data_IF_471992493731
#
_entry.id   IF_471992493731
#
_cell.length_a   1.000
_cell.length_b   1.000
_cell.length_c   1.000
_cell.angle_alpha   90.00
_cell.angle_beta   90.00
_cell.angle_gamma   90.00
#
_symmetry.space_group_name_H-M   'P 1'
#
loop_
_entity.id
_entity.type
_entity.pdbx_description
1 polymer ?
#
# COMPACT_ATOMS: atom_id res chain seq x y z
N UNK A 1 9.35 17.15 -10.03
CA UNK A 1 10.42 16.30 -9.49
C UNK A 1 11.42 15.51 -10.47
N UNK A 2 10.66 14.80 -11.73
CA UNK A 2 11.26 14.70 -13.05
C UNK A 2 12.49 15.45 -13.52
N UNK A 3 11.92 17.14 -13.90
CA UNK A 3 12.52 17.87 -14.65
C UNK A 3 13.53 18.37 -13.55
N UNK A 4 13.26 18.86 -12.27
CA UNK A 4 14.52 18.77 -10.77
C UNK A 4 15.76 17.69 -11.41
N UNK A 5 15.29 16.53 -11.89
CA UNK A 5 16.03 15.51 -11.52
C UNK A 5 17.43 15.46 -13.09
N UNK A 6 16.44 16.04 -14.00
CA UNK A 6 17.37 16.16 -15.54
C UNK A 6 16.40 14.84 -16.35
N UNK A 7 15.42 14.33 -16.28
CA UNK A 7 14.67 13.55 -16.57
C UNK A 7 13.55 13.78 -17.19
N UNK A 8 13.51 13.34 -18.68
CA UNK A 8 12.17 13.76 -19.27
C UNK A 8 11.33 13.73 -18.75
N UNK A 9 10.28 14.92 -19.29
CA UNK A 9 8.86 14.44 -18.73
C UNK A 9 8.25 14.02 -18.97
N UNK A 10 7.70 13.76 -20.66
CA UNK A 10 7.47 12.70 -21.23
C UNK A 10 8.02 11.29 -21.62
N UNK A 11 7.44 10.22 -21.26
CA UNK A 11 8.00 8.68 -20.99
C UNK A 11 8.44 8.34 -23.07
N UNK A 12 7.93 9.35 -23.92
CA UNK A 12 8.66 9.38 -25.38
C UNK A 12 9.67 10.33 -25.48
N UNK A 13 10.42 10.78 -24.82
CA UNK A 13 11.80 11.65 -24.69
C UNK A 13 12.55 11.19 -24.31
N UNK A 14 12.22 10.00 -23.69
CA UNK A 14 13.31 9.24 -22.67
C UNK A 14 14.38 8.16 -23.61
N UNK A 15 15.36 8.37 -23.72
CA UNK A 15 16.45 7.24 -24.14
C UNK A 15 16.95 6.29 -23.14
N UNK A 16 18.13 5.18 -23.80
CA UNK A 16 18.48 4.18 -23.28
C UNK A 16 19.34 4.40 -22.10
N UNK A 17 19.96 5.76 -21.49
CA UNK A 17 20.36 6.45 -20.62
C UNK A 17 19.78 6.76 -19.60
N UNK A 18 18.31 7.02 -19.74
CA UNK A 18 17.04 7.53 -18.92
C UNK A 18 16.79 6.49 -17.63
N UNK A 19 16.55 6.83 -16.46
CA UNK A 19 16.09 5.81 -15.94
C UNK A 19 14.19 5.34 -15.90
N UNK A 20 14.30 4.51 -15.59
CA UNK A 20 13.14 3.71 -15.93
C UNK A 20 12.08 4.21 -14.79
N UNK A 21 11.02 5.29 -15.02
CA UNK A 21 10.57 5.61 -14.43
C UNK A 21 8.71 5.12 -14.01
N UNK A 22 8.46 5.00 -12.74
CA UNK A 22 7.71 3.17 -12.49
C UNK A 22 6.61 4.63 -11.37
N UNK A 23 5.01 3.90 -11.76
CA UNK A 23 4.65 4.90 -11.23
C UNK A 23 3.69 3.56 -10.57
N UNK A 24 2.82 3.55 -9.33
CA UNK A 24 2.55 2.81 -8.06
C UNK A 24 1.62 3.09 -7.13
N UNK A 25 1.06 2.54 -6.61
CA UNK A 25 -0.20 3.09 -5.16
C UNK A 25 -1.32 3.24 -5.57
N UNK A 26 -2.20 3.93 -5.01
CA UNK A 26 -3.96 4.09 -5.01
C UNK A 26 -4.54 4.93 -6.53
N UNK A 27 -3.37 6.14 -6.27
CA UNK A 27 -3.55 6.82 -7.64
C UNK A 27 -3.34 5.66 -9.43
N UNK A 28 -2.55 5.15 -9.20
CA UNK A 28 -2.01 4.14 -10.11
C UNK A 28 -3.02 2.60 -10.66
N UNK A 29 -4.60 2.86 -9.83
CA UNK A 29 -5.59 2.50 -10.50
C UNK A 29 -6.33 2.87 -11.55
N UNK A 30 -6.02 4.09 -12.18
CA UNK A 30 -6.52 4.82 -12.88
C UNK A 30 -5.21 5.55 -13.72
N UNK A 31 -4.41 4.71 -14.72
CA UNK A 31 -3.26 5.57 -15.15
C UNK A 31 -3.20 6.50 -15.82
N UNK A 32 -4.47 6.17 -16.77
CA UNK A 32 -4.18 6.86 -18.06
C UNK A 32 -4.35 8.48 -17.80
N UNK A 33 -4.52 9.47 -17.06
CA UNK A 33 -4.25 10.87 -16.79
C UNK A 33 -2.87 10.93 -16.69
N UNK A 34 -1.73 9.81 -16.28
CA UNK A 34 -0.51 10.01 -15.80
C UNK A 34 -0.06 9.09 -17.14
N UNK A 35 -0.34 8.87 -18.19
CA UNK A 35 -0.16 7.69 -19.27
C UNK A 35 1.37 8.23 -19.63
N UNK A 36 1.12 9.56 -20.10
CA UNK A 36 2.28 10.33 -20.81
C UNK A 36 4.07 10.31 -20.24
N UNK A 37 3.51 10.41 -18.84
CA UNK A 37 5.10 10.37 -17.64
C UNK A 37 5.48 9.45 -17.41
N UNK A 38 4.95 8.16 -17.39
CA UNK A 38 5.36 6.86 -16.74
C UNK A 38 6.06 6.14 -17.95
N UNK A 39 6.80 5.16 -17.29
CA UNK A 39 7.28 3.94 -18.47
C UNK A 39 6.43 2.95 -18.09
N UNK A 40 6.12 2.70 -16.69
CA UNK A 40 5.37 1.42 -16.31
C UNK A 40 4.38 1.99 -15.22
N UNK A 41 3.47 1.40 -15.20
CA UNK A 41 2.56 1.37 -13.69
C UNK A 41 2.70 0.09 -13.28
N UNK A 42 2.54 -0.06 -11.90
CA UNK A 42 2.21 -1.54 -11.06
C UNK A 42 0.65 -1.09 -10.59
N UNK A 43 -0.14 -1.89 -11.30
CA UNK A 43 -1.59 -2.45 -10.17
C UNK A 43 -1.43 -2.86 -9.16
N UNK A 44 -1.37 -2.91 -7.92
CA UNK A 44 -1.58 -3.90 -7.04
C UNK A 44 -0.88 -3.53 -5.29
N UNK A 45 -0.96 -4.58 -4.84
CA UNK A 45 0.55 -4.61 -3.74
C UNK A 45 2.02 -5.02 -4.11
N UNK A 46 2.71 -4.19 -3.48
CA UNK A 46 4.37 -3.88 -4.09
C UNK A 46 4.85 -5.41 -3.84
N UNK A 47 4.90 -6.27 -2.96
CA UNK A 47 5.29 -7.28 -2.41
C UNK A 47 5.32 -8.09 -3.35
N UNK A 48 4.53 -8.35 -4.10
CA UNK A 48 4.36 -9.42 -5.26
C UNK A 48 4.78 -9.01 -6.51
N UNK A 49 5.56 -8.12 -6.68
CA UNK A 49 5.87 -8.19 -7.99
C UNK A 49 7.44 -7.77 -8.16
N UNK A 50 8.33 -6.94 -6.91
CA UNK A 50 9.66 -6.63 -7.26
C UNK A 50 10.64 -7.85 -7.56
N UNK A 51 10.50 -8.80 -6.94
CA UNK A 51 11.00 -10.42 -7.34
C UNK A 51 11.25 -9.97 -9.06
N UNK A 52 10.28 -10.10 -9.60
CA UNK A 52 9.94 -10.50 -10.89
C UNK A 52 10.49 -9.25 -11.63
N UNK A 53 9.86 -8.22 -11.45
CA UNK A 53 10.35 -6.53 -11.73
C UNK A 53 11.56 -6.79 -12.01
N UNK A 54 12.66 -6.81 -10.97
CA UNK A 54 13.90 -6.82 -10.65
C UNK A 54 14.60 -7.94 -11.62
N UNK A 55 14.57 -9.28 -11.18
CA UNK A 55 15.19 -9.85 -12.12
C UNK A 55 14.91 -10.04 -13.64
N UNK A 56 13.63 -9.44 -14.11
CA UNK A 56 13.36 -8.90 -15.65
C UNK A 56 14.50 -8.08 -16.20
N UNK A 57 14.45 -6.92 -15.38
CA UNK A 57 15.51 -5.62 -15.89
C UNK A 57 16.55 -5.89 -15.98
N UNK A 58 17.27 -7.07 -14.68
CA UNK A 58 18.52 -7.13 -14.48
C UNK A 58 19.13 -8.57 -15.67
N UNK A 59 18.18 -9.32 -15.90
CA UNK A 59 18.34 -10.06 -17.00
C UNK A 59 18.37 -9.44 -18.50
N UNK A 60 17.10 -8.32 -18.69
CA UNK A 60 17.43 -7.57 -20.01
C UNK A 60 18.92 -7.05 -19.92
N UNK A 61 19.09 -6.10 -18.64
CA UNK A 61 20.44 -5.77 -18.71
C UNK A 61 21.98 -6.43 -18.85
N UNK A 62 21.83 -7.66 -18.15
CA UNK A 62 22.81 -8.66 -18.87
C UNK A 62 22.58 -9.35 -20.27
N UNK A 63 21.41 -8.66 -20.98
CA UNK A 63 21.58 -9.62 -22.37
C UNK A 63 22.12 -8.42 -23.11
N UNK A 64 22.43 -7.12 -22.90
CA UNK A 64 22.40 -5.92 -23.97
C UNK A 64 20.99 -5.93 -24.55
N UNK A 65 20.44 -6.05 -23.69
CA UNK A 65 18.64 -5.56 -24.30
C UNK A 65 18.01 -3.99 -24.47
N UNK A 66 17.54 -3.76 -25.08
CA UNK A 66 16.89 -2.03 -25.17
C UNK A 66 16.13 -1.75 -24.34
N UNK A 67 15.68 -0.41 -23.44
CA UNK A 67 14.79 -0.12 -23.17
C UNK A 67 13.50 -0.67 -23.26
N UNK A 68 13.28 -0.20 -24.49
CA UNK A 68 11.67 -1.43 -25.51
C UNK A 68 11.60 -2.71 -25.21
N UNK A 69 12.76 -3.61 -25.21
CA UNK A 69 12.87 -5.24 -24.72
C UNK A 69 12.17 -5.35 -23.19
N UNK A 70 12.96 -4.32 -22.56
CA UNK A 70 12.81 -4.58 -21.20
C UNK A 70 11.11 -4.28 -20.79
N UNK A 71 10.84 -2.71 -21.40
CA UNK A 71 9.18 -2.88 -21.27
C UNK A 71 8.33 -3.96 -21.60
N UNK A 72 8.65 -4.55 -22.88
CA UNK A 72 8.11 -5.30 -23.38
C UNK A 72 7.95 -7.00 -22.87
N UNK A 73 8.67 -7.00 -21.80
CA UNK A 73 8.60 -8.19 -20.69
C UNK A 73 8.44 -7.40 -19.65
N UNK A 74 8.81 -6.47 -19.18
CA UNK A 74 7.93 -6.38 -17.89
C UNK A 74 6.28 -6.22 -17.83
N UNK A 75 5.59 -5.86 -19.13
CA UNK A 75 4.21 -6.00 -19.59
C UNK A 75 3.83 -7.19 -19.23
N UNK A 76 4.42 -8.44 -19.79
CA UNK A 76 4.23 -9.68 -19.44
C UNK A 76 4.11 -10.23 -17.92
N UNK A 77 4.51 -9.26 -16.84
CA UNK A 77 4.21 -9.56 -15.71
C UNK A 77 2.93 -8.88 -14.98
N UNK A 78 2.11 -9.95 -14.41
CA UNK A 78 0.94 -9.80 -13.72
C UNK A 78 1.14 -8.23 -12.85
N UNK A 79 0.28 -7.35 -13.14
CA UNK A 79 -0.48 -6.13 -12.79
C UNK A 79 0.48 -4.69 -13.20
N UNK A 80 1.30 -5.41 -14.20
CA UNK A 80 2.48 -4.56 -14.96
C UNK A 80 1.80 -3.25 -15.94
N UNK A 81 1.36 -2.41 -15.91
CA UNK A 81 0.34 -1.84 -17.26
C UNK A 81 1.83 -0.65 -17.93
N UNK A 82 2.27 -1.04 -19.47
CA UNK A 82 3.24 -0.10 -19.59
C UNK A 82 2.16 0.33 -20.85
N UNK A 83 1.80 1.84 -20.37
CA UNK A 83 0.83 3.00 -21.56
C UNK A 83 1.95 3.03 -22.84
N UNK A 84 2.85 2.78 -23.26
CA UNK A 84 3.07 2.98 -25.00
C UNK A 84 3.12 1.68 -25.56
N UNK A 85 2.05 0.81 -24.94
CA UNK A 85 2.18 -0.58 -25.40
C UNK A 85 0.43 -0.75 -25.57
N UNK A 86 -0.12 0.08 -25.44
CA UNK A 86 -1.94 0.48 -25.77
C UNK A 86 -2.12 1.58 -26.67
N UNK A 87 -2.89 1.30 -27.41
CA UNK A 87 -3.65 2.22 -28.04
C UNK A 87 -4.98 1.92 -27.63
N UNK A 88 -4.87 3.32 -26.96
CA UNK A 88 -6.73 3.91 -26.72
C UNK A 88 -6.81 5.64 -27.81
N UNK A 89 -8.40 4.47 -27.91
CA UNK A 89 -9.44 5.84 -28.27
C UNK A 89 -10.49 6.88 -27.61
N UNK A 90 -10.70 8.00 -27.83
CA UNK A 90 -11.64 8.35 -26.81
C UNK A 90 -12.86 8.89 -28.02
N UNK A 91 -13.77 9.11 -27.51
CA UNK A 91 -15.11 9.68 -27.83
C UNK A 91 -15.10 10.67 -27.79
N UNK A 92 -16.12 11.90 -28.73
CA UNK A 92 -16.03 13.23 -28.49
C UNK A 92 -16.68 13.78 -27.26
N UNK A 93 -17.33 12.89 -26.24
CA UNK A 93 -17.33 13.43 -24.91
C UNK A 93 -16.40 13.17 -23.75
N UNK A 94 -15.14 12.61 -24.22
CA UNK A 94 -13.57 12.09 -23.62
C UNK A 94 -13.87 11.05 -22.99
N UNK A 95 -14.45 10.00 -23.24
CA UNK A 95 -14.39 8.81 -22.31
C UNK A 95 -13.97 8.13 -23.46
N UNK A 96 -13.20 6.94 -23.03
CA UNK A 96 -12.19 5.90 -23.33
C UNK A 96 -13.19 5.16 -24.46
N UNK A 97 -13.07 5.59 -25.64
CA UNK A 97 -13.76 4.26 -26.86
C UNK A 97 -13.34 2.77 -26.42
N UNK A 98 -11.91 2.90 -26.66
CA UNK A 98 -11.53 1.42 -26.99
C UNK A 98 -9.76 1.64 -26.11
N UNK A 99 -9.49 0.09 -25.62
CA UNK A 99 -8.47 0.19 -25.46
C UNK A 99 -7.40 -0.79 -25.65
N UNK A 100 -6.29 -1.34 -26.34
CA UNK A 100 -5.76 -2.64 -27.02
C UNK A 100 -4.60 -2.75 -26.89
N UNK A 101 -3.96 -3.58 -26.97
CA UNK A 101 -2.22 -3.53 -26.75
C UNK A 101 -2.26 -3.59 -28.08
N UNK A 102 -0.59 -3.32 -28.55
CA UNK A 102 -0.25 -2.87 -30.19
C UNK A 102 0.52 -3.63 -30.09
N UNK A 103 1.11 -4.82 -29.37
CA UNK A 103 1.47 -6.35 -30.08
C UNK A 103 1.58 -7.67 -29.23
N UNK A 104 1.75 -7.93 -29.97
CA UNK A 104 1.59 -9.49 -29.29
C UNK A 104 2.42 -9.91 -27.80
N UNK A 105 1.29 -10.59 -26.95
CA UNK A 105 2.14 -10.89 -25.60
C UNK A 105 1.94 -9.55 -24.58
N UNK A 106 1.57 -8.78 -24.72
CA UNK A 106 0.67 -7.79 -23.94
C UNK A 106 -0.86 -8.21 -23.55
N UNK A 107 -1.08 -8.25 -22.28
CA UNK A 107 -2.40 -8.33 -21.92
C UNK A 107 -3.54 -7.54 -22.53
N UNK A 108 -4.48 -7.77 -22.86
CA UNK A 108 -5.47 -6.59 -23.08
C UNK A 108 -6.23 -6.22 -21.85
N UNK A 109 -5.93 -6.95 -20.87
CA UNK A 109 -6.32 -6.35 -19.15
C UNK A 109 -5.65 -6.72 -18.42
N UNK A 110 -4.55 -5.52 -17.70
CA UNK A 110 -4.12 -5.67 -16.45
C UNK A 110 -5.27 -6.06 -15.41
N UNK A 111 -4.72 -7.04 -14.59
CA UNK A 111 -5.29 -7.32 -13.63
C UNK A 111 -4.53 -7.15 -11.79
N UNK A 112 -5.26 -6.43 -11.31
CA UNK A 112 -5.11 -5.92 -9.83
C UNK A 112 -4.23 -7.06 -9.02
N UNK A 113 -2.95 -7.10 -8.43
CA UNK A 113 -2.47 -8.09 -7.70
C UNK A 113 -2.85 -7.67 -6.02
N UNK A 114 -2.54 -9.02 -5.62
CA UNK A 114 -3.16 -8.62 -3.71
C UNK A 114 -2.43 -9.81 -3.43
N UNK A 115 -1.66 -9.83 -2.33
CA UNK A 115 -1.89 -10.27 -1.31
C UNK A 115 -3.00 -11.07 -0.76
N UNK A 116 -3.09 -12.37 -0.58
CA UNK A 116 -4.39 -12.80 0.16
C UNK A 116 -4.44 -13.34 1.84
N UNK A 117 -2.82 -13.69 1.57
CA UNK A 117 -3.04 -14.56 3.30
C UNK A 117 -1.33 -13.29 3.57
N UNK A 118 -1.84 -12.38 4.44
CA UNK A 118 -1.14 -11.40 4.81
C UNK A 118 -0.21 -12.19 6.01
N UNK A 119 -0.26 -13.12 6.50
CA UNK A 119 0.74 -13.81 7.22
C UNK A 119 1.79 -14.50 6.79
N UNK A 120 1.09 -14.36 5.78
CA UNK A 120 2.55 -15.74 4.93
C UNK A 120 3.37 -14.64 3.95
N UNK A 121 2.84 -14.04 3.12
CA UNK A 121 3.09 -13.06 1.93
C UNK A 121 3.85 -11.75 2.72
N UNK A 122 3.60 -11.31 3.50
CA UNK A 122 3.67 -10.00 3.81
C UNK A 122 5.05 -10.22 5.50
N UNK A 123 6.30 -10.37 4.77
CA UNK A 123 7.17 -10.90 5.91
C UNK A 123 8.17 -9.90 6.18
N UNK A 124 8.01 -8.56 6.72
CA UNK A 124 8.66 -7.71 6.95
C UNK A 124 8.66 -6.98 8.59
N UNK A 125 8.16 -7.94 9.09
CA UNK A 125 7.94 -7.57 10.86
C UNK A 125 9.55 -7.94 11.50
N UNK A 126 10.51 -8.25 11.05
CA UNK A 126 10.97 -8.68 12.25
C UNK A 126 12.53 -7.73 12.13
N UNK A 127 12.72 -7.16 10.70
CA UNK A 127 13.96 -5.79 10.64
C UNK A 127 13.15 -4.94 10.25
N UNK A 128 12.79 -3.74 11.32
CA UNK A 128 11.90 -2.49 11.42
C UNK A 128 13.22 -1.45 11.06
N UNK A 129 12.94 -0.81 10.04
CA UNK A 129 13.86 0.38 9.73
C UNK A 129 14.17 1.12 10.71
N UNK A 130 15.33 1.44 11.63
CA UNK A 130 14.91 2.74 12.43
C UNK A 130 15.65 3.72 11.81
N UNK A 131 15.02 5.40 11.57
CA UNK A 131 15.71 5.74 11.05
C UNK A 131 17.08 6.75 11.77
N UNK A 132 18.32 7.21 11.69
CA UNK A 132 18.89 8.07 11.86
C UNK A 132 18.86 9.19 13.06
N UNK A 133 17.97 10.01 12.46
CA UNK A 133 17.01 11.14 12.52
C UNK A 133 15.88 10.93 13.18
N UNK A 134 15.09 11.84 13.77
CA UNK A 134 13.74 11.69 14.22
C UNK A 134 12.83 12.14 12.93
N UNK A 135 12.00 10.77 13.08
CA UNK A 135 11.44 11.30 12.34
C UNK A 135 9.79 12.12 13.02
N UNK A 136 8.90 12.08 11.99
CA UNK A 136 7.46 12.54 12.47
C UNK A 136 6.78 11.69 12.85
N UNK A 137 6.89 10.57 12.23
CA UNK A 137 6.23 8.79 12.61
C UNK A 137 7.07 7.99 13.46
N UNK A 138 7.44 8.73 14.69
CA UNK A 138 8.55 8.00 15.38
C UNK A 138 7.88 6.63 16.55
N UNK A 139 7.53 5.69 15.50
CA UNK A 139 6.68 4.92 16.48
C UNK A 139 6.68 3.36 15.17
N UNK A 140 6.47 2.25 16.17
CA UNK A 140 6.19 0.91 15.61
C UNK A 140 4.62 0.66 15.17
N UNK A 141 4.58 0.83 13.60
CA UNK A 141 3.13 0.50 13.03
C UNK A 141 2.52 -1.15 12.80
N UNK A 142 1.70 -1.37 13.70
CA UNK A 142 1.61 -2.76 12.99
C UNK A 142 0.02 -2.92 11.73
N UNK A 143 0.51 -3.19 10.84
CA UNK A 143 -0.76 -3.00 9.76
C UNK A 143 -1.66 -4.66 10.24
N UNK A 144 -2.92 -4.33 10.57
CA UNK A 144 -3.85 -5.33 11.27
C UNK A 144 -5.01 -5.80 10.26
N UNK A 145 -5.03 -4.74 9.38
CA UNK A 145 -5.39 -5.56 7.95
C UNK A 145 -5.74 -4.43 6.88
N UNK A 146 -6.02 -5.04 6.00
CA UNK A 146 -5.79 -4.23 4.80
C UNK A 146 -7.27 -3.87 4.14
N UNK A 147 -7.98 -3.19 3.48
CA UNK A 147 -8.97 -3.50 2.96
C UNK A 147 -10.38 -2.57 3.63
N UNK A 148 -11.69 -2.52 3.58
CA UNK A 148 -12.49 -2.14 4.24
C UNK A 148 -13.94 -3.13 3.83
N UNK A 149 -14.59 -3.79 5.19
CA UNK A 149 -16.18 -3.90 4.66
C UNK A 149 -17.11 -2.67 4.41
N UNK A 150 -16.95 -2.08 4.62
CA UNK A 150 -17.95 -0.55 4.32
C UNK A 150 -17.95 0.11 3.24
N UNK A 151 -18.92 0.87 3.22
CA UNK A 151 -19.24 1.13 1.61
C UNK A 151 -19.42 2.54 1.25
N UNK A 152 -18.88 3.25 2.35
CA UNK A 152 -18.74 4.64 2.17
C UNK A 152 -18.75 4.81 0.97
N UNK A 153 -19.94 6.04 0.59
CA UNK A 153 -20.00 6.37 -1.00
C UNK A 153 -18.91 7.49 -1.73
N UNK A 154 -18.68 7.90 -0.71
CA UNK A 154 -17.21 9.09 -0.90
C UNK A 154 -15.69 8.19 -0.97
N UNK A 155 -15.34 6.82 -0.20
CA UNK A 155 -14.55 6.49 0.15
C UNK A 155 -13.83 5.60 -1.01
N UNK A 156 -13.31 6.28 -1.99
CA UNK A 156 -12.38 5.46 -2.99
C UNK A 156 -11.84 3.98 -2.42
N UNK A 157 -10.72 4.53 -0.96
CA UNK A 157 -9.84 3.81 -0.78
C UNK A 157 -10.69 2.20 -0.26
N UNK A 158 -11.86 2.54 0.04
CA UNK A 158 -12.80 1.39 0.30
C UNK A 158 -12.86 0.28 -1.09
N UNK A 159 -13.14 0.81 -2.04
CA UNK A 159 -13.16 -0.16 -3.47
C UNK A 159 -12.00 -0.66 -4.10
N UNK A 160 -10.58 0.65 -3.87
CA UNK A 160 -9.17 0.37 -4.01
C UNK A 160 -8.65 -1.13 -3.47
N UNK A 161 -8.72 -1.07 -1.99
CA UNK A 161 -8.08 -2.10 -1.28
C UNK A 161 -9.05 -3.19 -0.74
N UNK A 162 -9.73 -3.30 -1.25
CA UNK A 162 -10.65 -4.57 -1.67
C UNK A 162 -9.94 -5.73 -1.77
N UNK A 163 -10.35 -7.13 -1.71
CA UNK A 163 -11.13 -7.30 -0.25
C UNK A 163 -10.65 -7.48 1.07
N UNK A 164 -11.25 -7.34 2.40
CA UNK A 164 -10.93 -6.79 3.21
C UNK A 164 -9.95 -8.71 3.90
N UNK A 165 -8.92 -7.87 4.50
CA UNK A 165 -7.72 -9.72 4.72
C UNK A 165 -7.53 -8.93 6.17
N UNK A 166 -7.28 -9.76 7.38
CA UNK A 166 -7.07 -9.32 8.57
C UNK A 166 -5.82 -10.13 8.25
N UNK A 167 -5.26 -9.49 9.89
CA UNK A 167 -3.86 -10.38 10.13
C UNK A 167 -4.20 -11.10 11.33
N UNK A 168 -3.36 -12.56 11.50
CA UNK A 168 -3.74 -13.46 12.82
C UNK A 168 -3.50 -12.75 13.52
N UNK A 169 -4.29 -12.55 14.83
CA UNK A 169 -4.07 -12.14 15.94
C UNK A 169 -2.27 -12.40 17.18
N UNK A 170 -2.22 -13.59 16.85
CA UNK A 170 -0.96 -14.31 17.58
C UNK A 170 0.29 -13.61 16.45
N UNK A 171 0.45 -13.76 15.53
CA UNK A 171 1.44 -13.12 14.49
C UNK A 171 1.26 -11.56 14.90
N UNK A 172 0.45 -10.84 15.41
CA UNK A 172 0.66 -9.26 15.53
C UNK A 172 1.29 -8.94 16.71
N UNK A 173 0.41 -10.16 17.78
CA UNK A 173 1.18 -10.02 19.04
C UNK A 173 2.90 -10.52 19.01
N UNK A 174 3.36 -11.76 18.53
CA UNK A 174 4.79 -11.61 17.65
C UNK A 174 5.73 -10.82 17.78
N UNK A 175 4.72 -9.53 16.59
CA UNK A 175 5.41 -9.42 15.86
C UNK A 175 5.53 -7.87 16.92
N UNK A 176 4.54 -7.52 17.33
CA UNK A 176 4.18 -6.50 18.43
C UNK A 176 5.99 -6.46 19.65
N UNK A 177 6.22 -7.59 20.27
CA UNK A 177 7.00 -8.02 20.93
C UNK A 177 8.43 -7.37 20.02
N UNK A 178 8.42 -8.37 19.26
CA UNK A 178 9.66 -8.30 18.06
C UNK A 178 10.14 -6.80 17.75
N UNK A 179 9.42 -6.03 16.81
CA UNK A 179 9.29 -4.51 16.61
C UNK A 179 9.76 -3.80 18.13
N UNK A 180 9.13 -3.71 19.45
CA UNK A 180 9.50 -3.16 20.15
C UNK A 180 10.80 -3.38 20.60
N UNK A 181 11.01 -4.30 21.17
CA UNK A 181 12.41 -4.79 21.21
C UNK A 181 13.56 -4.40 20.59
N UNK A 182 13.42 -4.69 19.37
CA UNK A 182 14.54 -4.38 18.27
C UNK A 182 14.35 -2.67 18.00
N UNK A 183 13.21 -1.98 18.27
CA UNK A 183 13.73 -0.52 17.84
C UNK A 183 13.68 0.18 18.81
N UNK A 184 13.38 0.02 20.33
CA UNK A 184 13.19 0.76 21.40
C UNK A 184 12.18 1.72 21.29
N UNK A 185 11.53 1.92 20.52
CA UNK A 185 9.81 2.64 20.72
C UNK A 185 9.09 2.80 21.80
N UNK A 186 8.78 4.20 22.43
CA UNK A 186 7.87 4.02 23.20
C UNK A 186 6.14 4.07 22.83
N UNK A 187 5.56 3.88 21.43
CA UNK A 187 4.73 4.05 21.02
C UNK A 187 4.32 2.98 19.62
N UNK A 188 3.20 2.34 19.52
CA UNK A 188 2.86 0.88 19.23
C UNK A 188 1.25 1.56 18.40
N UNK A 189 1.22 1.80 17.37
CA UNK A 189 0.27 2.18 16.22
C UNK A 189 -0.37 0.93 15.40
N UNK A 190 -1.80 0.95 15.59
CA UNK A 190 -2.67 -0.51 15.04
C UNK A 190 -3.13 0.39 13.40
N UNK A 191 -2.64 0.30 12.51
CA UNK A 191 -2.78 0.81 11.08
C UNK A 191 -3.83 -0.25 10.38
N UNK A 192 -4.94 0.55 9.78
CA UNK A 192 -6.06 -0.45 9.03
C UNK A 192 -6.68 1.24 8.09
N UNK A 193 -7.43 0.37 7.29
CA UNK A 193 -8.43 2.09 6.70
C UNK A 193 -9.54 1.57 7.57
N UNK A 194 -9.87 0.99 8.62
CA UNK A 194 -11.24 0.64 10.16
C UNK A 194 -10.59 0.18 11.06
N UNK A 195 -10.25 0.63 11.92
CA UNK A 195 -9.55 -0.55 12.87
C UNK A 195 -10.21 -1.02 13.74
N UNK A 196 -11.90 -0.11 14.08
CA UNK A 196 -13.25 -0.59 15.03
C UNK A 196 -13.40 -1.82 13.92
N UNK A 197 -13.53 -1.87 13.02
CA UNK A 197 -13.88 -3.04 12.37
C UNK A 197 -13.21 -4.60 12.47
N UNK A 198 -11.88 -4.21 13.28
CA UNK A 198 -10.60 -5.59 12.59
C UNK A 198 -11.65 -6.40 14.22
N UNK A 199 -11.77 -8.18 13.48
CA UNK A 199 -12.64 -9.05 14.39
C UNK A 199 -11.61 -8.69 15.71
N UNK A 200 -10.00 -8.65 16.20
CA UNK A 200 -9.70 -9.39 17.16
C UNK A 200 -9.43 -7.71 18.04
N UNK A 201 -9.79 -6.73 17.74
CA UNK A 201 -9.83 -5.75 18.28
C UNK A 201 -9.30 -5.58 19.22
N UNK A 202 -10.43 -5.83 20.34
CA UNK A 202 -10.28 -5.86 21.97
C UNK A 202 -8.94 -6.40 22.24
N UNK A 203 -8.69 -7.72 22.18
CA UNK A 203 -7.97 -8.93 22.36
C UNK A 203 -6.49 -8.48 22.27
N UNK A 204 -6.12 -7.78 20.86
CA UNK A 204 -5.02 -7.19 20.73
C UNK A 204 -5.09 -5.81 21.57
N UNK A 205 -6.18 -5.11 21.61
CA UNK A 205 -5.43 -3.80 22.41
C UNK A 205 -5.44 -4.00 23.93
N UNK A 206 -6.00 -5.61 24.61
CA UNK A 206 -5.56 -5.86 25.89
C UNK A 206 -4.23 -6.47 26.08
N UNK A 207 -4.01 -7.37 25.31
CA UNK A 207 -2.62 -7.62 24.82
C UNK A 207 -1.59 -6.80 24.79
N UNK A 208 -1.89 -6.14 24.23
CA UNK A 208 -0.80 -4.54 24.16
C UNK A 208 -0.77 -3.90 25.47
N UNK A 209 -1.86 -3.88 26.13
CA UNK A 209 -1.91 -2.94 27.28
C UNK A 209 -0.94 -3.45 28.53
N UNK A 210 -1.13 -5.35 28.41
CA UNK A 210 -0.99 -5.94 29.84
C UNK A 210 0.47 -6.32 29.38
N UNK A 211 0.77 -6.44 28.38
CA UNK A 211 2.49 -6.86 28.13
C UNK A 211 3.38 -5.87 27.98
N UNK A 212 2.48 -4.21 27.87
CA UNK A 212 3.82 -3.32 27.95
C UNK A 212 3.52 -2.42 28.90
N UNK A 213 2.97 -2.78 30.05
CA UNK A 213 2.60 -1.59 31.11
C UNK A 213 4.00 -1.37 31.62
N UNK A 214 4.59 -2.15 32.03
CA UNK A 214 5.55 -1.31 32.65
C UNK A 214 6.62 -0.67 32.18
N UNK A 215 6.36 -0.93 30.69
CA UNK A 215 7.36 0.39 29.89
C UNK A 215 6.72 1.54 29.02
N UNK A 216 5.30 1.40 29.73
CA UNK A 216 4.46 2.62 29.56
C UNK A 216 4.40 2.65 28.21
N UNK A 217 4.25 1.81 27.15
CA UNK A 217 4.26 1.80 25.69
C UNK A 217 2.79 2.68 25.30
N UNK A 218 2.72 3.78 25.01
CA UNK A 218 1.68 4.41 23.93
C UNK A 218 1.35 3.25 22.66
N UNK A 219 -0.55 3.24 23.25
CA UNK A 219 -1.15 2.42 22.03
C UNK A 219 -2.09 3.54 21.27
N UNK A 220 -1.90 3.65 19.82
CA UNK A 220 -2.22 4.93 19.20
C UNK A 220 -3.45 3.81 18.15
N UNK A 221 -4.51 4.10 17.90
CA UNK A 221 -5.81 4.07 17.09
C UNK A 221 -6.48 4.75 16.41
N UNK A 222 -5.90 4.15 15.00
CA UNK A 222 -6.04 5.66 14.40
C UNK A 222 -7.33 4.98 13.35
N UNK A 223 -7.86 5.78 12.89
CA UNK A 223 -9.10 5.30 11.84
C UNK A 223 -10.42 4.46 12.51
N UNK A 224 -10.63 5.55 13.70
CA UNK A 224 -11.92 4.91 14.65
C UNK A 224 -12.87 5.36 13.78
N UNK A 225 -14.15 4.35 13.98
CA UNK A 225 -15.23 4.92 13.25
C UNK A 225 -16.63 5.33 15.05
N UNK A 226 -17.37 6.19 14.89
CA UNK A 226 -17.85 6.51 15.95
C UNK A 226 -19.18 5.35 16.35
N UNK A 227 -19.78 4.69 15.30
CA UNK A 227 -20.80 3.40 15.25
C UNK A 227 -20.12 2.37 15.55
N UNK A 228 -18.88 2.12 15.48
CA UNK A 228 -18.82 0.75 15.40
C UNK A 228 -17.09 0.48 17.30
N UNK A 229 -17.18 1.46 18.12
CA UNK A 229 -15.79 1.90 18.87
C UNK A 229 -16.81 1.37 19.97
N UNK A 230 -16.24 0.41 20.70
CA UNK A 230 -16.58 0.00 21.97
C UNK A 230 -15.70 0.82 23.11
N UNK A 231 -16.09 1.68 23.73
CA UNK A 231 -16.20 2.51 25.10
C UNK A 231 -14.95 2.16 26.02
N UNK A 232 -15.17 0.45 25.85
CA UNK A 232 -14.56 0.16 27.20
C UNK A 232 -12.81 -0.34 26.73
N UNK A 233 -12.96 -0.20 25.44
CA UNK A 233 -11.27 -0.53 25.05
C UNK A 233 -10.83 0.64 25.72
N UNK A 234 -11.27 1.96 25.05
CA UNK A 234 -11.15 3.54 25.10
C UNK A 234 -10.71 4.05 26.54
N UNK A 235 -11.70 3.47 27.57
CA UNK A 235 -11.36 4.00 28.39
C UNK A 235 -9.85 3.20 29.03
N UNK A 236 -9.45 1.79 29.05
CA UNK A 236 -8.73 0.99 28.95
C UNK A 236 -7.25 1.86 28.48
N UNK A 237 -7.26 2.03 26.96
CA UNK A 237 -6.09 2.84 26.20
C UNK A 237 -5.70 4.15 27.26
N UNK A 238 -6.57 4.92 27.66
CA UNK A 238 -6.42 6.19 28.22
C UNK A 238 -5.97 5.93 29.56
N UNK A 239 -5.60 4.89 29.74
CA UNK A 239 -5.75 4.18 31.52
C UNK A 239 -4.32 4.10 31.34
N UNK A 240 -3.62 4.00 30.35
CA UNK A 240 -1.83 3.77 30.16
C UNK A 240 -1.40 5.28 29.75
N UNK A 241 -2.00 5.87 28.79
CA UNK A 241 -1.11 7.22 28.40
C UNK A 241 -2.47 7.65 27.69
N UNK A 242 -2.71 9.24 28.52
CA UNK A 242 -3.38 9.94 28.03
C UNK A 242 -3.22 10.20 26.18
N UNK A 243 -3.83 9.30 25.26
CA UNK A 243 -3.73 9.97 24.21
C UNK A 243 -4.98 10.60 23.26
N UNK A 244 -4.72 11.60 22.53
CA UNK A 244 -5.85 11.75 21.57
C UNK A 244 -6.48 10.91 20.78
N UNK A 245 -7.81 10.48 20.88
CA UNK A 245 -8.44 9.78 19.87
C UNK A 245 -9.51 10.83 18.21
N UNK A 246 -8.94 10.36 17.61
CA UNK A 246 -9.87 10.79 16.49
C UNK A 246 -11.07 10.24 15.64
N UNK A 247 -12.23 10.38 15.69
CA UNK A 247 -13.43 9.30 15.67
C UNK A 247 -14.05 10.49 14.14
N UNK A 248 -14.54 9.60 13.10
CA UNK A 248 -15.61 9.94 12.03
C UNK A 248 -16.78 9.94 12.03
N UNK A 249 -17.49 10.51 12.19
CA UNK A 249 -18.84 10.13 12.24
C UNK A 249 -19.29 9.58 10.95
N UNK A 250 -18.69 9.59 9.56
CA UNK A 250 -18.95 9.51 8.36
C UNK A 250 -20.35 9.77 7.69
N UNK A 251 -20.78 10.54 8.28
CA UNK A 251 -22.35 10.93 8.01
C UNK A 251 -22.72 12.54 8.56
N UNK A 252 -23.32 13.71 8.21
CA UNK A 252 -23.76 14.66 9.06
C UNK A 252 -24.94 14.40 9.48
N UNK A 253 -25.88 13.39 9.08
CA UNK A 253 -27.38 13.21 9.39
C UNK A 253 -27.47 11.72 9.15
N UNK A 254 -28.28 11.25 10.14
CA UNK A 254 -28.81 9.91 9.98
C UNK A 254 -29.39 9.66 8.68
#
# INVERSE_FOLDING_TARGET
LLELSGIPFHSADRTEDTPIVIGGGACAYNPEPLAEFFDLFYIGEGETVYDALFDAYKANKKAGGSRSDFLLKAAQIPGICVPSLYDVTYKEDGTIESFHPTCEGVPEKVEKQLIIDMDRDYNNLETPVVPHIKATQDRVTLEIQRGCIRGCRFCQAGMIYRPTRERDVEKLKESARTMLQKTGHEEISLSSLSSSDYSHLKEIVNFLIDEFRDEAVNISLPSLRIDAFALDVMSKVQDVKKSSLTFAPEAGSQ
#
